data_IF_365889189109
#
_entry.id   IF_365889189109
#
_cell.length_a   1.000
_cell.length_b   1.000
_cell.length_c   1.000
_cell.angle_alpha   90.00
_cell.angle_beta   90.00
_cell.angle_gamma   90.00
#
_symmetry.space_group_name_H-M   'P 1'
#
loop_
_entity.id
_entity.type
_entity.pdbx_description
1 polymer ?
#
# COMPACT_ATOMS: atom_id res chain seq x y z
N UNK A 1 21.13 -58.12 -9.62
CA UNK A 1 21.45 -56.80 -8.56
C UNK A 1 20.24 -56.06 -8.62
N UNK A 2 19.23 -55.81 -7.70
CA UNK A 2 18.20 -55.32 -7.62
C UNK A 2 19.37 -53.27 -7.22
N UNK A 3 19.23 -52.74 -8.14
CA UNK A 3 19.49 -51.11 -7.79
C UNK A 3 17.97 -50.81 -7.03
N UNK A 4 18.28 -50.22 -6.15
CA UNK A 4 17.17 -50.02 -5.17
C UNK A 4 17.55 -48.35 -5.82
N UNK A 5 16.62 -47.80 -6.15
CA UNK A 5 16.74 -46.02 -6.56
C UNK A 5 16.27 -45.58 -4.97
N UNK A 6 17.20 -45.28 -4.17
CA UNK A 6 16.15 -44.33 -3.24
C UNK A 6 15.89 -42.55 -3.87
N UNK A 7 14.45 -42.79 -4.25
CA UNK A 7 14.01 -41.52 -4.75
C UNK A 7 13.57 -40.61 -3.55
N UNK A 8 14.41 -39.68 -3.41
CA UNK A 8 13.94 -38.54 -1.73
C UNK A 8 12.82 -37.76 -2.81
N UNK A 9 11.83 -37.79 -1.85
CA UNK A 9 10.23 -37.14 -2.52
C UNK A 9 11.18 -35.86 -1.89
N UNK A 10 11.34 -35.43 -3.18
CA UNK A 10 11.53 -33.74 -3.69
C UNK A 10 10.17 -33.54 -3.36
N UNK A 11 9.44 -32.49 -2.13
CA UNK A 11 8.09 -32.17 -2.65
C UNK A 11 8.67 -30.88 -2.75
N UNK A 12 8.03 -31.03 -4.52
CA UNK A 12 7.60 -30.12 -5.02
C UNK A 12 6.43 -29.07 -4.80
N UNK A 13 6.91 -28.05 -3.97
CA UNK A 13 5.27 -26.76 -3.42
C UNK A 13 5.19 -26.59 -5.39
N UNK A 14 4.06 -26.37 -5.90
CA UNK A 14 3.78 -26.27 -7.27
C UNK A 14 2.86 -24.82 -6.60
N UNK A 15 2.79 -23.71 -6.94
CA UNK A 15 2.03 -22.40 -6.73
C UNK A 15 1.90 -22.32 -8.27
N UNK A 16 0.45 -22.66 -9.00
CA UNK A 16 -0.44 -22.43 -10.36
C UNK A 16 -1.25 -21.38 -10.34
N UNK A 17 -0.64 -20.45 -11.60
CA UNK A 17 -1.55 -19.37 -11.82
C UNK A 17 -2.11 -19.47 -13.25
N UNK A 18 -3.43 -19.83 -13.71
CA UNK A 18 -3.95 -19.85 -14.64
C UNK A 18 -4.49 -18.90 -15.61
N UNK A 19 -4.10 -18.08 -16.51
CA UNK A 19 -4.31 -17.14 -16.82
C UNK A 19 -4.97 -17.58 -18.31
N UNK A 20 -6.82 -16.79 -18.71
CA UNK A 20 -7.23 -17.68 -19.39
C UNK A 20 -7.81 -16.29 -19.96
N UNK A 21 -7.95 -15.82 -21.91
CA UNK A 21 -8.17 -14.84 -22.38
C UNK A 21 -9.92 -14.99 -21.75
N UNK A 22 -10.85 -14.39 -21.50
CA UNK A 22 -12.11 -13.86 -21.17
C UNK A 22 -12.61 -14.98 -20.26
N UNK A 23 -11.94 -15.26 -19.08
CA UNK A 23 -12.37 -16.54 -18.11
C UNK A 23 -11.80 -16.04 -17.10
N UNK A 24 -12.33 -16.49 -15.68
CA UNK A 24 -11.79 -16.35 -14.47
C UNK A 24 -10.59 -16.50 -13.98
N UNK A 25 -9.71 -16.12 -13.74
CA UNK A 25 -8.34 -16.38 -12.76
C UNK A 25 -8.19 -17.66 -12.26
N UNK A 26 -7.67 -19.00 -12.66
CA UNK A 26 -7.78 -19.86 -11.66
C UNK A 26 -6.11 -19.66 -10.74
N UNK A 27 -6.22 -19.90 -9.32
CA UNK A 27 -5.39 -20.01 -8.78
C UNK A 27 -4.89 -21.09 -8.19
N UNK A 28 -3.59 -22.13 -7.74
CA UNK A 28 -3.81 -22.89 -7.02
C UNK A 28 -2.34 -22.85 -5.93
N UNK A 29 -2.71 -22.86 -4.95
CA UNK A 29 -1.48 -23.52 -4.33
C UNK A 29 -1.06 -24.94 -3.57
N UNK A 30 0.09 -24.99 -4.17
CA UNK A 30 0.49 -26.59 -3.89
C UNK A 30 -0.51 -27.75 -4.36
N UNK A 31 -1.18 -27.17 -5.70
CA UNK A 31 -1.80 -27.89 -6.25
C UNK A 31 -3.74 -27.85 -5.73
N UNK A 32 -3.97 -26.86 -5.04
CA UNK A 32 -5.15 -26.95 -3.94
C UNK A 32 -5.78 -24.78 -4.80
N UNK A 33 -7.10 -25.65 -5.38
CA UNK A 33 -7.29 -24.20 -5.76
C UNK A 33 -7.53 -23.36 -4.73
N UNK A 34 -7.74 -22.11 -4.52
CA UNK A 34 -7.97 -20.98 -3.63
C UNK A 34 -8.83 -19.92 -4.72
N UNK A 35 -9.77 -19.59 -3.53
CA UNK A 35 -11.05 -18.92 -4.03
C UNK A 35 -10.80 -17.15 -4.28
N UNK A 36 -9.83 -16.84 -3.76
CA UNK A 36 -9.25 -15.17 -3.74
C UNK A 36 -7.70 -14.71 -4.24
N UNK A 37 -7.78 -14.41 -4.94
CA UNK A 37 -6.10 -14.47 -5.65
C UNK A 37 -5.23 -13.40 -3.94
N UNK A 38 -6.02 -12.83 -3.14
CA UNK A 38 -5.18 -12.37 -1.89
C UNK A 38 -5.06 -13.42 -1.19
N UNK A 39 -4.89 -14.92 -1.41
CA UNK A 39 -5.09 -15.91 -0.64
C UNK A 39 -3.49 -16.18 -0.36
N UNK A 40 -2.50 -14.94 -1.98
CA UNK A 40 -1.35 -15.66 -2.90
C UNK A 40 -0.26 -14.56 -1.75
N UNK A 41 -0.73 -13.69 -1.43
CA UNK A 41 -0.19 -12.65 -0.58
C UNK A 41 -0.11 -12.69 0.50
N UNK A 42 1.16 -13.02 0.83
CA UNK A 42 2.35 -13.62 1.72
C UNK A 42 3.36 -15.42 1.95
N UNK A 43 2.34 -15.58 0.84
CA UNK A 43 2.55 -17.07 0.19
C UNK A 43 4.15 -17.08 -0.75
N UNK A 44 3.93 -15.84 -1.93
CA UNK A 44 4.23 -15.23 -2.70
C UNK A 44 5.28 -13.91 -2.67
N UNK A 45 6.39 -13.57 -2.42
CA UNK A 45 6.52 -12.07 -2.33
C UNK A 45 7.36 -11.87 -4.00
N UNK A 46 6.89 -10.81 -4.22
CA UNK A 46 7.22 -10.36 -5.95
C UNK A 46 7.61 -9.54 -5.32
N UNK A 47 8.19 -8.73 -6.17
CA UNK A 47 8.82 -7.27 -6.26
C UNK A 47 9.27 -7.21 -7.68
N UNK A 48 7.94 -6.71 -8.74
CA UNK A 48 8.46 -6.74 -9.83
C UNK A 48 8.96 -5.16 -10.15
N UNK A 49 10.19 -5.37 -11.26
CA UNK A 49 10.81 -3.59 -11.79
C UNK A 49 10.00 -3.45 -13.05
N UNK A 50 9.71 -1.93 -13.12
CA UNK A 50 9.08 -1.88 -14.52
C UNK A 50 9.60 -0.45 -14.79
N UNK A 51 9.47 -0.48 -16.41
CA UNK A 51 9.76 0.92 -16.43
C UNK A 51 8.79 2.53 -15.63
N UNK A 52 7.60 1.89 -15.19
CA UNK A 52 6.16 2.29 -14.58
C UNK A 52 6.70 2.92 -13.16
N UNK A 53 7.50 2.09 -13.01
CA UNK A 53 7.71 2.13 -11.42
C UNK A 53 8.47 3.53 -11.06
N UNK A 54 8.92 4.34 -11.96
CA UNK A 54 9.26 6.06 -12.31
C UNK A 54 8.01 6.95 -11.89
N UNK A 55 6.66 6.15 -12.01
CA UNK A 55 5.26 6.57 -11.62
C UNK A 55 5.16 7.41 -10.60
N UNK A 56 5.70 6.22 -9.41
CA UNK A 56 5.69 6.24 -7.96
C UNK A 56 6.29 7.72 -7.43
N UNK A 57 7.26 8.36 -8.27
CA UNK A 57 8.07 9.81 -8.25
C UNK A 57 7.31 11.22 -8.87
N UNK A 58 6.68 10.16 -10.10
CA UNK A 58 6.26 11.58 -10.93
C UNK A 58 5.20 11.81 -10.70
N UNK A 59 4.07 10.68 -10.70
CA UNK A 59 2.84 10.60 -10.93
C UNK A 59 2.28 11.11 -9.62
N UNK A 60 0.83 11.49 -9.41
CA UNK A 60 0.07 11.68 -7.97
C UNK A 60 -0.03 11.09 -7.10
N UNK A 61 -0.46 11.13 -5.91
CA UNK A 61 -0.90 10.39 -4.43
C UNK A 61 -1.21 9.27 -4.49
N UNK A 62 -2.01 8.81 -5.75
CA UNK A 62 -2.48 7.91 -5.95
C UNK A 62 -1.61 6.38 -6.11
N UNK A 63 -0.53 6.81 -7.12
CA UNK A 63 0.33 5.63 -7.45
C UNK A 63 1.32 5.63 -6.38
N UNK A 64 1.86 6.55 -5.30
CA UNK A 64 2.47 6.39 -4.15
C UNK A 64 1.30 5.66 -3.17
N UNK A 65 0.29 5.73 -3.18
CA UNK A 65 -0.84 4.90 -2.42
C UNK A 65 -0.48 3.21 -2.34
N UNK A 66 -0.85 3.40 -3.57
CA UNK A 66 -0.58 1.93 -4.70
C UNK A 66 0.53 0.62 -4.59
N UNK A 67 1.65 1.92 -4.06
CA UNK A 67 2.73 0.89 -3.97
C UNK A 67 2.94 0.84 -2.33
N UNK A 68 2.63 1.70 -1.50
CA UNK A 68 2.62 1.38 -0.17
C UNK A 68 1.50 0.49 0.24
N UNK A 69 0.87 0.27 -0.33
CA UNK A 69 -0.41 -0.76 0.10
C UNK A 69 -0.13 -2.18 -0.68
N UNK A 70 0.56 -2.16 -2.13
CA UNK A 70 1.22 -3.26 -2.40
C UNK A 70 2.02 -3.84 -1.51
N UNK A 71 3.34 -3.18 -0.66
CA UNK A 71 3.98 -4.09 -0.92
C UNK A 71 3.58 -4.58 0.82
N UNK A 72 3.06 -3.67 1.96
CA UNK A 72 2.16 -3.91 3.32
C UNK A 72 1.43 -5.06 3.02
N UNK A 73 0.66 -4.98 1.96
CA UNK A 73 -0.02 -6.28 1.97
C UNK A 73 0.59 -7.81 1.71
N UNK A 74 1.63 -7.30 1.02
CA UNK A 74 2.68 -8.63 1.09
C UNK A 74 3.48 -9.15 2.15
N UNK A 75 3.56 -8.02 2.92
CA UNK A 75 3.82 -8.41 4.41
C UNK A 75 3.41 -8.50 5.75
N UNK A 76 2.21 -7.97 5.81
CA UNK A 76 1.42 -8.01 6.37
C UNK A 76 -0.17 -8.85 5.72
N UNK A 77 -0.44 -9.73 6.45
CA UNK A 77 -2.16 -10.47 6.01
C UNK A 77 -2.88 -10.03 6.72
N UNK A 78 -2.78 -8.90 7.87
CA UNK A 78 -3.96 -8.58 9.20
C UNK A 78 -3.95 -7.26 7.82
N UNK A 79 -3.19 -6.19 7.23
CA UNK A 79 -3.13 -4.77 6.62
C UNK A 79 -3.98 -5.25 5.82
N UNK A 80 -4.20 -6.16 4.78
CA UNK A 80 -4.78 -6.57 3.91
C UNK A 80 -5.86 -6.56 4.26
N UNK A 81 -6.66 -6.90 5.39
CA UNK A 81 -7.85 -7.05 5.80
C UNK A 81 -8.55 -6.08 6.49
N UNK A 82 -7.61 -5.26 7.29
CA UNK A 82 -7.88 -3.77 7.44
C UNK A 82 -8.06 -2.87 6.43
N UNK A 83 -7.06 -2.65 5.32
CA UNK A 83 -7.28 -1.98 4.19
C UNK A 83 -8.53 -2.20 3.24
N UNK A 84 -8.82 -3.34 3.09
CA UNK A 84 -10.30 -3.74 2.34
C UNK A 84 -12.14 -3.29 3.32
N UNK A 85 -11.76 -3.30 4.55
CA UNK A 85 -12.58 -3.30 5.06
C UNK A 85 -12.33 -1.36 4.96
N UNK A 86 -11.16 -0.72 5.69
CA UNK A 86 -11.17 0.87 5.38
C UNK A 86 -12.20 1.21 4.35
N UNK A 87 -11.36 0.24 2.68
CA UNK A 87 -11.84 0.99 1.23
C UNK A 87 -13.20 0.91 1.26
N UNK A 88 -13.79 -0.40 2.12
CA UNK A 88 -15.53 -0.69 2.14
C UNK A 88 -16.36 0.46 2.70
N UNK A 89 -15.81 1.14 4.02
CA UNK A 89 -16.31 2.17 4.86
C UNK A 89 -16.29 2.98 4.27
N UNK A 90 -15.08 3.50 3.79
CA UNK A 90 -15.01 5.19 2.90
C UNK A 90 -15.99 5.04 1.86
N UNK A 91 -16.09 3.71 1.18
CA UNK A 91 -17.41 3.91 0.06
C UNK A 91 -18.75 3.93 0.72
N UNK A 92 -18.81 3.62 1.34
CA UNK A 92 -20.33 3.85 2.07
C UNK A 92 -21.00 4.64 2.65
N UNK A 93 -19.80 5.48 3.63
CA UNK A 93 -19.61 6.96 3.79
C UNK A 93 -20.19 7.59 2.63
N UNK A 94 -19.02 7.39 1.66
CA UNK A 94 -19.40 8.39 0.24
C UNK A 94 -20.86 8.13 -0.32
N UNK A 95 -21.15 7.14 0.02
CA UNK A 95 -22.15 7.10 -0.94
C UNK A 95 -23.60 7.60 -0.02
N UNK A 96 -23.47 7.61 1.44
CA UNK A 96 -24.36 7.86 2.41
C UNK A 96 -24.30 9.90 2.27
N UNK A 97 -22.74 10.19 2.18
CA UNK A 97 -23.19 11.97 1.99
C UNK A 97 -23.44 12.40 0.77
N UNK A 98 -23.69 11.43 -0.16
CA UNK A 98 -25.05 11.85 -0.97
C UNK A 98 -25.62 11.84 -1.31
N UNK A 99 -26.77 10.58 -0.52
CA UNK A 99 -27.97 10.39 -0.02
C UNK A 99 -28.23 11.61 0.84
N UNK A 100 -27.82 11.84 1.62
CA UNK A 100 -28.01 12.89 3.07
C UNK A 100 -28.42 14.04 2.40
N UNK A 101 -27.51 14.32 1.20
CA UNK A 101 -28.44 15.40 0.24
C UNK A 101 -29.57 15.74 -0.12
N UNK A 102 -30.47 14.54 -0.52
CA UNK A 102 -31.85 14.27 -0.50
C UNK A 102 -32.42 13.70 0.91
N UNK A 103 -32.26 13.72 1.29
CA UNK A 103 -32.71 12.78 2.88
C UNK A 103 -31.71 13.07 4.21
N UNK A 104 -31.90 14.76 4.69
CA UNK A 104 -31.19 14.89 5.62
C UNK A 104 -31.21 14.01 7.09
N UNK A 105 -32.45 13.52 7.05
CA UNK A 105 -32.29 12.51 8.59
C UNK A 105 -31.57 11.40 8.34
N UNK A 106 -30.99 11.23 7.63
CA UNK A 106 -30.05 10.28 7.14
C UNK A 106 -28.58 10.78 7.83
N UNK A 107 -28.17 11.85 8.21
CA UNK A 107 -27.36 12.60 8.58
C UNK A 107 -26.85 11.78 10.05
N UNK A 108 -27.70 11.13 10.72
CA UNK A 108 -27.37 10.46 12.36
C UNK A 108 -26.62 9.00 12.23
N UNK A 109 -26.84 8.55 10.89
CA UNK A 109 -26.27 7.19 10.49
C UNK A 109 -24.53 7.76 10.31
N UNK A 110 -24.23 8.54 9.99
CA UNK A 110 -23.02 8.95 9.47
C UNK A 110 -21.70 8.44 10.94
N UNK A 111 -22.77 8.57 12.20
CA UNK A 111 -21.58 8.35 13.45
C UNK A 111 -21.36 6.83 13.21
N UNK A 112 -21.97 5.47 12.75
CA UNK A 112 -21.45 4.70 12.93
C UNK A 112 -20.69 4.06 11.69
N UNK A 113 -20.75 4.89 10.86
CA UNK A 113 -19.68 4.91 9.40
C UNK A 113 -18.34 5.64 10.15
N UNK A 114 -18.42 7.04 10.43
CA UNK A 114 -16.85 7.54 11.40
C UNK A 114 -16.59 7.12 12.07
N UNK A 115 -17.43 5.99 13.06
CA UNK A 115 -16.79 5.37 14.44
C UNK A 115 -15.85 4.26 13.55
N UNK A 116 -16.53 3.54 12.91
CA UNK A 116 -15.39 2.17 12.28
C UNK A 116 -14.24 3.17 11.43
N UNK A 117 -14.68 4.11 10.53
CA UNK A 117 -13.63 4.61 9.66
C UNK A 117 -12.32 5.15 10.40
N UNK A 118 -12.29 5.34 11.76
CA UNK A 118 -11.41 5.99 12.62
C UNK A 118 -10.60 4.54 13.31
N UNK A 119 -11.08 3.49 13.44
CA UNK A 119 -11.03 2.58 14.00
C UNK A 119 -9.90 1.97 12.83
N UNK A 120 -10.46 1.43 11.80
CA UNK A 120 -9.59 1.23 10.66
C UNK A 120 -8.61 1.99 9.85
N UNK A 121 -8.99 2.88 10.49
CA UNK A 121 -8.06 4.53 9.48
C UNK A 121 -6.56 4.27 10.74
N UNK A 122 -6.60 4.45 11.79
CA UNK A 122 -5.50 4.99 12.95
C UNK A 122 -4.57 3.22 12.64
N UNK A 123 -4.83 2.19 12.35
CA UNK A 123 -4.25 0.96 12.27
C UNK A 123 -3.42 1.15 11.02
N UNK A 124 -4.03 1.69 9.75
CA UNK A 124 -3.22 1.72 8.48
C UNK A 124 -2.53 2.87 8.55
N UNK A 125 -2.76 3.87 9.18
CA UNK A 125 -1.99 5.21 9.68
C UNK A 125 -0.45 4.71 10.15
N UNK A 126 -0.78 4.18 11.16
CA UNK A 126 0.31 3.56 12.13
C UNK A 126 1.09 2.38 11.23
N UNK A 127 0.52 1.43 10.37
CA UNK A 127 1.40 0.69 9.65
C UNK A 127 2.15 1.11 8.57
N UNK A 128 1.37 2.43 8.15
CA UNK A 128 2.16 2.96 6.90
C UNK A 128 3.17 3.91 7.24
N UNK A 129 3.20 4.89 8.94
CA UNK A 129 3.84 5.59 9.23
C UNK A 129 5.43 4.24 9.48
N UNK A 130 5.02 3.50 10.40
CA UNK A 130 6.35 2.01 10.64
C UNK A 130 6.78 1.69 9.29
N UNK A 131 6.07 1.26 8.10
CA UNK A 131 6.63 0.89 7.37
C UNK A 131 7.54 2.28 6.63
N UNK A 132 6.91 3.24 6.00
CA UNK A 132 7.96 4.19 5.24
C UNK A 132 9.36 4.60 6.09
N UNK A 133 9.45 4.64 7.82
CA UNK A 133 10.58 4.80 8.43
C UNK A 133 11.53 3.41 8.20
N UNK A 134 11.06 2.22 8.00
CA UNK A 134 12.30 1.00 7.69
C UNK A 134 12.34 1.14 6.46
N UNK A 135 11.63 1.68 5.40
CA UNK A 135 11.50 1.75 3.92
C UNK A 135 12.91 2.91 3.89
N UNK A 136 12.58 4.00 4.59
CA UNK A 136 13.39 5.24 4.42
C UNK A 136 15.30 4.99 5.18
N UNK A 137 14.96 3.82 5.91
CA UNK A 137 16.05 3.58 6.68
C UNK A 137 17.20 2.48 5.62
N UNK A 138 16.59 1.91 4.69
CA UNK A 138 17.11 1.38 3.98
C UNK A 138 17.45 1.52 3.03
N UNK A 139 16.36 2.79 2.26
CA UNK A 139 16.59 3.30 1.16
C UNK A 139 17.52 4.34 1.24
N UNK A 140 18.26 4.90 2.01
CA UNK A 140 19.16 5.86 1.80
C UNK A 140 20.75 5.03 1.99
N UNK A 141 20.59 4.24 2.84
CA UNK A 141 21.71 3.14 2.33
C UNK A 141 21.96 2.72 0.97
N UNK A 142 20.76 2.09 0.22
CA UNK A 142 21.28 1.59 -1.21
C UNK A 142 21.46 2.92 -1.99
N UNK A 143 20.34 3.86 -1.76
CA UNK A 143 20.98 5.20 -2.64
C UNK A 143 21.75 5.61 -2.63
N UNK A 144 22.66 6.09 -1.37
CA UNK A 144 24.03 6.30 -0.95
C UNK A 144 24.86 5.21 -2.33
N UNK A 145 25.00 3.92 -2.00
CA UNK A 145 25.57 2.85 -2.94
C UNK A 145 25.45 3.28 -4.10
N UNK A 146 24.39 3.07 -4.70
CA UNK A 146 24.42 3.84 -6.04
C UNK A 146 24.69 5.00 -6.86
N UNK A 147 24.88 5.99 -5.59
CA UNK A 147 25.16 7.42 -6.35
C UNK A 147 26.66 7.76 -5.92
N UNK A 148 27.36 6.90 -5.51
CA UNK A 148 28.48 6.69 -4.96
C UNK A 148 28.97 7.80 -3.38
N UNK A 149 27.70 7.77 -3.18
CA UNK A 149 27.66 9.15 -1.76
C UNK A 149 27.58 10.35 -1.71
N UNK A 150 27.11 10.72 -2.96
CA UNK A 150 27.29 12.35 -3.53
C UNK A 150 25.56 12.98 -3.60
N UNK A 151 24.70 11.94 -3.28
CA UNK A 151 22.89 12.41 -2.84
C UNK A 151 22.69 11.70 -1.82
N UNK A 152 21.92 12.42 -1.03
CA UNK A 152 21.29 11.62 0.19
C UNK A 152 19.74 11.80 -0.14
N UNK A 153 19.17 10.50 -0.04
CA UNK A 153 17.74 10.19 0.23
C UNK A 153 16.85 10.27 1.31
N UNK A 154 16.06 10.98 1.53
CA UNK A 154 14.92 11.16 2.80
C UNK A 154 13.66 10.69 1.77
N UNK A 155 12.61 9.69 2.39
CA UNK A 155 11.49 9.46 2.45
C UNK A 155 10.33 9.93 3.79
N UNK A 156 9.63 10.63 3.38
CA UNK A 156 8.74 11.44 4.45
C UNK A 156 7.41 10.94 4.41
N UNK A 157 6.71 10.37 5.13
CA UNK A 157 5.26 9.77 5.55
C UNK A 157 4.39 11.18 5.80
N UNK A 158 3.63 11.84 4.71
CA UNK A 158 2.39 12.73 5.05
C UNK A 158 1.31 12.36 4.70
N UNK A 159 0.75 11.87 6.18
CA UNK A 159 -0.73 11.72 6.47
C UNK A 159 -1.22 12.84 6.45
N UNK A 160 -2.67 12.75 5.86
CA UNK A 160 -3.71 13.68 5.66
C UNK A 160 -4.14 14.45 6.61
N UNK A 161 -3.99 13.02 8.18
CA UNK A 161 -4.37 13.10 9.52
C UNK A 161 -3.27 12.36 10.07
N UNK A 162 -2.75 12.83 11.64
CA UNK A 162 -2.60 12.06 12.90
C UNK A 162 -3.57 10.87 12.89
N UNK A 163 -2.84 9.87 13.17
CA UNK A 163 -3.88 8.62 14.28
C UNK A 163 -4.52 9.14 15.05
N UNK A 164 -3.75 9.80 16.39
CA UNK A 164 -4.30 10.85 17.61
C UNK A 164 -5.68 11.79 17.14
N UNK A 165 -4.82 12.76 15.82
CA UNK A 165 -6.50 13.83 15.33
C UNK A 165 -7.35 13.20 14.52
N UNK A 166 -7.61 11.66 14.29
CA UNK A 166 -8.49 11.71 13.39
C UNK A 166 -9.79 11.96 13.69
N UNK A 167 -9.95 11.63 14.33
CA UNK A 167 -11.47 11.20 15.37
C UNK A 167 -12.39 12.76 14.98
N UNK A 168 -11.05 13.93 15.42
CA UNK A 168 -11.30 15.46 15.81
C UNK A 168 -11.75 15.52 14.57
N UNK A 169 -10.69 15.27 13.48
CA UNK A 169 -10.59 16.08 12.42
C UNK A 169 -11.39 15.70 11.25
N UNK A 170 -11.87 14.29 11.38
CA UNK A 170 -13.45 13.22 10.30
C UNK A 170 -14.48 14.37 11.23
N UNK A 171 -14.76 14.56 12.24
CA UNK A 171 -16.15 14.78 12.89
C UNK A 171 -16.22 16.81 12.66
N UNK A 172 -15.11 17.26 12.61
CA UNK A 172 -14.89 18.78 12.19
C UNK A 172 -14.98 18.81 10.41
N UNK A 173 -14.89 18.21 10.09
CA UNK A 173 -14.78 18.14 8.63
C UNK A 173 -16.18 17.53 8.22
N UNK A 174 -17.15 17.10 8.91
CA UNK A 174 -18.22 16.26 8.44
C UNK A 174 -19.56 17.65 7.48
N UNK A 175 -19.44 18.74 7.71
CA UNK A 175 -20.14 19.54 7.20
C UNK A 175 -19.48 19.76 5.61
N UNK A 176 -18.35 19.78 5.35
CA UNK A 176 -17.77 20.27 4.20
C UNK A 176 -17.66 18.61 3.66
N UNK A 177 -17.51 17.55 4.09
CA UNK A 177 -17.84 16.31 3.52
C UNK A 177 -19.10 16.34 3.00
N UNK A 178 -20.28 16.91 3.37
CA UNK A 178 -21.64 17.03 3.27
C UNK A 178 -21.70 17.48 1.92
N UNK A 179 -20.93 19.12 1.50
CA UNK A 179 -21.49 19.77 0.93
C UNK A 179 -20.79 18.71 -0.41
N UNK A 180 -19.63 18.63 -0.15
CA UNK A 180 -18.48 18.02 -1.31
C UNK A 180 -19.02 16.35 -1.90
N UNK A 181 -19.94 16.08 -0.61
CA UNK A 181 -20.69 14.45 -1.00
C UNK A 181 -19.29 13.48 -0.89
N UNK A 182 -18.36 13.33 -0.61
CA UNK A 182 -16.68 12.97 -0.48
C UNK A 182 -16.46 12.97 0.80
N UNK A 183 -15.52 12.27 1.16
CA UNK A 183 -14.76 12.36 2.51
C UNK A 183 -13.41 12.65 2.23
N UNK A 184 -13.37 13.86 3.06
CA UNK A 184 -11.80 14.71 2.41
C UNK A 184 -10.67 14.38 3.47
N UNK A 185 -10.53 13.79 4.52
CA UNK A 185 -9.44 12.99 5.52
C UNK A 185 -9.34 11.99 5.65
N UNK A 186 -8.20 10.84 5.89
CA UNK A 186 -8.01 9.80 6.08
C UNK A 186 -7.10 8.76 5.02
N UNK A 187 -6.92 8.21 5.44
CA UNK A 187 -5.56 6.99 5.45
C UNK A 187 -6.03 6.71 2.94
N UNK A 188 -6.96 7.30 3.05
CA UNK A 188 -6.78 7.49 1.43
C UNK A 188 -6.46 8.93 0.71
N UNK A 189 -6.28 9.98 1.18
CA UNK A 189 -5.59 10.91 1.24
C UNK A 189 -4.29 11.41 1.65
N UNK A 190 -3.56 9.96 1.98
CA UNK A 190 -2.05 10.21 2.30
C UNK A 190 -1.39 10.20 0.80
N UNK A 191 -0.19 10.70 1.60
CA UNK A 191 1.42 11.08 0.76
C UNK A 191 2.39 10.37 1.35
N UNK A 192 3.25 10.42 0.74
CA UNK A 192 5.05 10.07 1.03
C UNK A 192 5.49 11.03 0.23
N UNK A 193 6.69 12.08 0.68
CA UNK A 193 7.66 12.94 -0.07
C UNK A 193 9.15 12.12 -0.54
N UNK A 194 9.16 12.26 -1.89
CA UNK A 194 10.80 11.45 -1.67
C UNK A 194 11.88 12.75 -2.20
N UNK A 195 12.61 13.30 -1.08
CA UNK A 195 13.68 14.03 -1.43
C UNK A 195 15.42 13.89 -1.49
N UNK A 196 15.97 14.26 -2.05
CA UNK A 196 17.55 14.31 -2.43
C UNK A 196 17.90 15.79 -2.18
N UNK A 197 19.08 15.43 -1.33
CA UNK A 197 19.45 16.86 -0.96
C UNK A 197 18.68 17.71 -0.67
N UNK A 198 17.57 17.30 0.10
CA UNK A 198 16.80 18.05 1.25
C UNK A 198 15.97 18.80 0.23
N UNK A 199 16.15 18.49 -1.20
CA UNK A 199 15.31 18.95 -2.36
C UNK A 199 14.16 18.11 -2.79
N UNK A 200 12.68 18.41 -3.34
CA UNK A 200 11.38 17.34 -3.24
C UNK A 200 11.98 17.14 -4.88
N UNK A 201 11.61 15.30 -5.53
CA UNK A 201 12.39 15.52 -6.22
C UNK A 201 11.08 15.19 -7.60
N UNK A 202 9.68 14.86 -7.43
CA UNK A 202 8.92 14.95 -7.63
C UNK A 202 8.16 16.80 -8.08
N UNK A 203 9.11 17.43 -7.83
CA UNK A 203 9.02 18.72 -8.96
C UNK A 203 10.28 19.39 -9.06
N UNK A 204 11.30 18.90 -8.40
CA UNK A 204 12.64 19.68 -8.43
C UNK A 204 13.67 18.90 -9.29
N UNK A 205 13.65 17.77 -9.09
CA UNK A 205 14.30 16.18 -9.80
C UNK A 205 14.60 15.86 -10.71
N UNK A 206 15.97 16.23 -10.84
CA UNK A 206 16.32 15.75 -12.37
C UNK A 206 15.85 14.52 -12.95
N UNK A 207 15.92 13.56 -13.79
CA UNK A 207 15.10 12.52 -14.30
C UNK A 207 16.08 11.38 -14.18
N UNK A 208 17.46 11.89 -13.66
CA UNK A 208 18.32 10.66 -13.68
C UNK A 208 17.81 10.47 -12.13
N UNK A 209 17.97 11.40 -10.94
CA UNK A 209 17.57 11.39 -9.49
C UNK A 209 16.19 10.69 -9.28
N UNK A 210 15.38 11.04 -9.99
CA UNK A 210 14.24 10.20 -9.99
C UNK A 210 14.14 9.22 -10.37
N UNK A 211 14.94 8.95 -11.42
CA UNK A 211 15.03 7.05 -11.76
C UNK A 211 15.68 6.47 -10.64
N UNK A 212 16.92 6.80 -10.18
CA UNK A 212 17.75 6.43 -9.18
C UNK A 212 16.89 6.49 -7.82
N UNK A 213 16.18 7.27 -7.56
CA UNK A 213 15.22 7.29 -6.27
C UNK A 213 14.27 6.14 -6.47
N UNK A 214 13.56 5.52 -7.90
CA UNK A 214 12.54 5.03 -8.07
C UNK A 214 13.03 3.50 -7.96
N UNK A 215 14.25 3.45 -7.98
CA UNK A 215 15.03 1.85 -8.27
C UNK A 215 15.35 1.52 -6.65
N UNK A 216 16.18 3.11 -5.69
CA UNK A 216 16.40 2.63 -4.53
C UNK A 216 14.92 2.29 -3.55
N UNK A 217 13.81 2.84 -4.05
CA UNK A 217 12.41 2.78 -3.15
C UNK A 217 11.96 1.03 -3.46
N UNK A 218 12.45 0.85 -4.68
CA UNK A 218 12.25 -0.78 -4.92
C UNK A 218 13.37 -1.73 -4.23
N UNK A 219 14.24 -1.41 -4.42
CA UNK A 219 15.21 -2.75 -3.67
C UNK A 219 15.30 -2.31 -2.31
N UNK A 220 14.83 -1.36 -1.65
CA UNK A 220 14.56 -1.43 -0.29
C UNK A 220 12.68 -2.43 -0.27
N UNK A 221 11.88 -2.54 -0.53
CA UNK A 221 11.08 -3.34 -0.51
C UNK A 221 11.45 -4.64 -0.68
N UNK A 222 12.78 -5.05 -1.58
CA UNK A 222 13.06 -6.55 -1.73
C UNK A 222 13.77 -6.22 -0.63
N UNK A 223 14.36 -5.47 0.25
CA UNK A 223 15.61 -6.20 1.74
C UNK A 223 14.51 -5.83 2.55
N UNK A 224 13.19 -5.27 2.19
CA UNK A 224 11.90 -5.50 3.56
C UNK A 224 11.44 -6.79 3.75
N UNK A 225 10.96 -7.25 2.63
CA UNK A 225 10.78 -8.46 1.96
C UNK A 225 11.95 -9.82 2.81
N UNK A 226 12.85 -9.82 2.49
CA UNK A 226 13.99 -10.61 3.17
C UNK A 226 14.03 -10.63 4.25
N UNK A 227 14.39 -9.70 5.09
CA UNK A 227 14.24 -9.67 6.55
C UNK A 227 13.01 -9.94 7.42
N UNK A 228 11.34 -10.13 6.98
CA UNK A 228 10.71 -10.61 7.41
C UNK A 228 10.39 -12.28 6.97
N UNK A 229 11.30 -12.55 6.31
CA UNK A 229 10.58 -14.27 5.96
C UNK A 229 12.04 -14.88 6.32
#
# INVERSE_FOLDING_TARGET
LHRRRHSFPTRRSSDLMHLRKNKAKGVAINGLPIRKARELLGVVNLVFFSPEDLNIIKNGPGERRRFLDSELCQLDGVYITELAGYNHIVNQRNRLLKDCYMNPGLKSTLDVWDMQMVDYGKKIIGKREAFVEELNEIARGLHKGLTGGIEELEILYEPSVTAAEFEDKLSRNRERDLRMKLTSVGPHRDDFCVKVNGIDIRRYGSQGQQRTAALSLKLSAIELVKTMT
#
